data_IF_664554088355
#
_entry.id   IF_664554088355
#
_cell.length_a   1.000
_cell.length_b   1.000
_cell.length_c   1.000
_cell.angle_alpha   90.00
_cell.angle_beta   90.00
_cell.angle_gamma   90.00
#
_symmetry.space_group_name_H-M   'P 1'
#
loop_
_entity.id
_entity.type
_entity.pdbx_description
1 polymer ?
#
# COMPACT_ATOMS: atom_id res chain seq x y z
N UNK A 1 -0.57 -1.62 -12.93
CA UNK A 1 -1.71 -2.00 -11.79
C UNK A 1 -1.99 -0.92 -10.91
N UNK A 2 -3.26 -0.54 -10.57
CA UNK A 2 -3.12 0.55 -9.67
C UNK A 2 -3.65 -0.50 -8.15
N UNK A 3 -3.01 -0.18 -6.93
CA UNK A 3 -2.95 -1.24 -5.32
C UNK A 3 -3.21 -0.43 -4.48
N UNK A 4 -3.95 -0.71 -3.47
CA UNK A 4 -4.11 -0.22 -2.47
C UNK A 4 -3.10 -0.57 -1.74
N UNK A 5 -2.52 0.31 -1.12
CA UNK A 5 -1.55 -0.34 -0.57
C UNK A 5 -1.57 -0.86 1.38
N UNK A 6 -3.05 -0.14 1.59
CA UNK A 6 -2.99 -0.53 3.01
C UNK A 6 -4.41 -0.55 3.26
N UNK A 7 -5.33 -1.81 3.03
CA UNK A 7 -5.82 -1.93 3.07
C UNK A 7 -6.79 -3.37 3.44
N UNK A 8 -7.91 -3.98 3.87
CA UNK A 8 -8.65 -4.91 3.80
C UNK A 8 -9.65 -5.23 3.01
N UNK A 9 -10.36 -6.44 2.59
CA UNK A 9 -11.51 -6.45 1.95
C UNK A 9 -12.46 -5.49 2.19
N UNK A 10 -12.69 -5.21 2.81
CA UNK A 10 -13.87 -4.27 3.31
C UNK A 10 -13.70 -2.68 3.29
N UNK A 11 -12.39 -2.49 2.91
CA UNK A 11 -11.62 -0.82 3.03
C UNK A 11 -11.70 -0.68 2.13
N UNK A 12 -11.06 -1.00 0.82
CA UNK A 12 -10.34 -1.48 -0.58
C UNK A 12 -11.17 -0.53 -1.59
N UNK A 13 -10.17 0.75 -1.75
CA UNK A 13 -10.77 1.51 -2.78
C UNK A 13 -10.23 0.83 -4.47
N UNK A 14 -9.38 0.21 -4.40
CA UNK A 14 -8.77 -0.35 -5.52
C UNK A 14 -9.39 -2.42 -5.94
N UNK A 15 -9.52 -2.20 -7.13
CA UNK A 15 -9.41 -3.86 -7.70
C UNK A 15 -8.56 -4.96 -6.93
N UNK A 16 -7.12 -4.09 -6.69
CA UNK A 16 -6.35 -4.70 -6.35
C UNK A 16 -5.71 -4.17 -5.02
N UNK A 17 -5.07 -4.95 -3.52
CA UNK A 17 -4.72 -4.46 -2.49
C UNK A 17 -3.73 -5.40 -1.63
N UNK A 18 -3.11 -4.64 -0.91
CA UNK A 18 -2.52 -5.34 -0.13
C UNK A 18 -2.89 -5.83 1.63
N UNK A 19 -2.93 -6.28 2.36
CA UNK A 19 -3.54 -6.59 2.92
C UNK A 19 -2.34 -7.01 4.91
N UNK A 20 -2.44 -6.37 6.20
CA UNK A 20 -1.50 -6.96 6.72
C UNK A 20 -1.86 -8.46 7.06
N UNK A 21 -3.05 -8.63 7.66
CA UNK A 21 -3.15 -10.29 7.61
C UNK A 21 -3.65 -11.11 6.51
N UNK A 22 -3.17 -12.34 6.52
CA UNK A 22 -3.35 -13.55 5.06
C UNK A 22 -4.23 -13.45 4.96
N UNK A 23 -4.92 -12.86 4.19
CA UNK A 23 -5.96 -12.80 3.27
C UNK A 23 -6.24 -13.39 1.71
N UNK A 24 -7.28 -14.61 1.47
CA UNK A 24 -6.82 -15.41 0.28
C UNK A 24 -7.36 -14.26 -1.25
N UNK A 25 -7.78 -13.16 -0.64
CA UNK A 25 -8.48 -12.07 -1.69
C UNK A 25 -7.46 -10.56 -2.02
N UNK A 26 -6.52 -10.47 -0.99
CA UNK A 26 -5.41 -9.88 -1.04
C UNK A 26 -4.44 -10.05 -1.93
N UNK A 27 -3.67 -9.38 -3.22
CA UNK A 27 -2.56 -9.57 -3.96
C UNK A 27 -0.98 -9.74 -2.93
N UNK A 28 -1.02 -9.51 -1.85
CA UNK A 28 -0.05 -10.31 -0.89
C UNK A 28 -0.19 -9.57 0.53
N UNK A 29 0.52 -10.10 1.42
CA UNK A 29 0.59 -9.89 2.48
C UNK A 29 1.72 -8.86 2.99
N UNK A 30 1.49 -7.75 4.03
CA UNK A 30 2.01 -6.64 4.33
C UNK A 30 3.04 -5.72 3.36
N UNK A 31 2.31 -4.75 2.81
CA UNK A 31 2.76 -4.05 1.79
C UNK A 31 4.30 -3.46 1.68
N UNK A 32 5.18 -3.47 2.81
CA UNK A 32 6.46 -3.03 2.68
C UNK A 32 7.59 -3.78 2.08
N UNK A 33 7.15 -5.35 2.34
CA UNK A 33 7.60 -6.14 1.45
C UNK A 33 7.32 -6.29 0.00
N UNK A 34 6.71 -5.45 -0.35
CA UNK A 34 6.24 -5.75 -2.26
C UNK A 34 7.66 -4.84 -2.59
N UNK A 35 7.44 -4.93 -3.71
CA UNK A 35 8.13 -3.77 -4.53
C UNK A 35 7.08 -2.58 -5.20
N UNK A 36 7.02 -1.53 -4.88
CA UNK A 36 6.46 -0.65 -5.37
C UNK A 36 6.92 0.13 -6.83
N UNK A 37 7.90 -0.10 -7.14
CA UNK A 37 8.21 0.34 -8.45
C UNK A 37 7.40 -0.02 -9.51
N UNK A 38 6.84 -1.35 -9.67
CA UNK A 38 6.10 -1.70 -10.73
C UNK A 38 4.39 -1.61 -10.73
N UNK A 39 4.20 -0.82 -9.75
CA UNK A 39 2.52 -0.42 -9.23
C UNK A 39 2.43 1.26 -8.53
N UNK A 40 1.65 1.45 -9.31
CA UNK A 40 0.74 2.60 -8.77
C UNK A 40 0.47 2.83 -7.55
N UNK A 41 0.70 2.82 -6.53
CA UNK A 41 0.60 2.63 -5.49
C UNK A 41 -0.72 3.74 -4.76
N UNK A 42 -1.42 3.41 -4.33
CA UNK A 42 -2.23 4.58 -3.31
C UNK A 42 -2.56 4.22 -2.13
N UNK A 43 -1.77 4.73 -0.98
CA UNK A 43 -1.54 4.60 0.45
C UNK A 43 -2.71 5.59 1.48
N UNK A 44 -3.36 4.83 2.00
CA UNK A 44 -4.25 5.58 3.12
C UNK A 44 -3.80 4.63 4.36
N UNK A 45 -2.41 4.64 4.96
CA UNK A 45 -2.10 4.43 6.34
C UNK A 45 -2.64 5.08 6.93
N UNK A 46 -2.53 4.15 8.53
CA UNK A 46 -2.25 4.74 9.98
C UNK A 46 -1.59 5.63 10.14
N UNK A 47 -1.41 6.80 11.12
CA UNK A 47 -0.42 8.67 10.87
C UNK A 47 0.57 7.90 11.65
N UNK A 48 1.26 6.83 12.64
CA UNK A 48 2.52 6.68 12.57
C UNK A 48 3.21 5.81 11.57
N UNK A 49 2.60 5.36 10.63
CA UNK A 49 3.11 4.55 9.26
C UNK A 49 3.42 5.23 7.95
N UNK A 50 3.02 6.49 8.22
CA UNK A 50 3.09 7.80 7.27
C UNK A 50 4.87 7.80 6.86
N UNK A 51 5.58 8.17 8.25
CA UNK A 51 6.94 8.36 7.65
C UNK A 51 7.49 7.26 6.97
N UNK A 52 7.41 5.91 7.24
CA UNK A 52 8.02 4.77 6.76
C UNK A 52 7.05 4.55 5.32
N UNK A 53 5.90 5.23 4.99
CA UNK A 53 5.02 5.03 3.12
C UNK A 53 6.26 5.86 2.32
N UNK A 54 6.74 6.76 3.23
CA UNK A 54 7.45 8.09 2.39
C UNK A 54 9.04 7.88 2.42
N UNK A 55 9.28 7.34 3.23
CA UNK A 55 11.03 6.70 2.86
C UNK A 55 11.18 5.55 2.32
N UNK A 56 10.13 4.26 2.37
CA UNK A 56 10.15 3.48 1.23
C UNK A 56 10.01 3.79 -0.24
N UNK A 57 8.90 4.81 -0.29
CA UNK A 57 8.53 5.50 -1.78
C UNK A 57 10.02 5.94 -2.08
N UNK A 58 10.67 7.00 -1.72
CA UNK A 58 11.97 7.59 -1.98
C UNK A 58 12.81 6.52 -2.16
N UNK A 59 13.20 5.69 -1.22
CA UNK A 59 14.35 5.29 -1.52
C UNK A 59 14.03 3.52 -2.81
N UNK A 60 12.51 3.50 -2.99
CA UNK A 60 12.77 2.58 -4.13
C UNK A 60 12.53 3.72 -5.59
N UNK A 61 12.49 5.11 -5.55
CA UNK A 61 11.97 6.18 -6.68
C UNK A 61 10.01 5.66 -6.76
N UNK A 62 9.66 5.10 -6.33
CA UNK A 62 8.42 4.39 -6.33
C UNK A 62 7.64 5.34 -6.40
N UNK A 63 6.55 5.78 -7.48
CA UNK A 63 4.99 6.67 -7.22
C UNK A 63 3.75 6.04 -6.49
N UNK A 64 3.88 6.98 -5.40
CA UNK A 64 2.18 6.82 -4.67
C UNK A 64 1.77 7.95 -4.12
N UNK A 65 0.04 7.63 -4.31
CA UNK A 65 -0.81 8.69 -4.09
C UNK A 65 -1.19 8.59 -2.53
N UNK A 66 -0.57 9.17 -1.94
CA UNK A 66 -0.15 9.00 -0.02
C UNK A 66 -1.96 10.03 0.05
N UNK A 67 -2.81 9.67 1.03
CA UNK A 67 -3.48 10.01 1.85
C UNK A 67 -3.14 10.04 2.97
N UNK A 68 -2.81 11.11 4.04
CA UNK A 68 -2.67 11.24 5.29
C UNK A 68 -3.64 11.98 5.87
N UNK A 69 -4.73 11.63 7.20
CA UNK A 69 -5.50 11.47 7.80
C UNK A 69 -5.56 11.50 9.31
#
# INVERSE_FOLDING_TARGET
MKVHLFASRLTNQCRHYFSWWSNRFAEATDAFLQDWTTVKGFAKPPWNLVQRVLTKAQTQGAEVNLVAS
#
